data_IF_175077766836
#
_entry.id   IF_175077766836
#
_cell.length_a   1.000
_cell.length_b   1.000
_cell.length_c   1.000
_cell.angle_alpha   90.00
_cell.angle_beta   90.00
_cell.angle_gamma   90.00
#
_symmetry.space_group_name_H-M   'P 1'
#
loop_
_entity.id
_entity.type
_entity.pdbx_description
1 polymer ?
#
# COMPACT_ATOMS: atom_id res chain seq x y z
N UNK A 1 -35.37 -67.90 27.17
CA UNK A 1 -35.96 -67.97 25.74
C UNK A 1 -36.74 -66.87 25.06
N UNK A 2 -36.92 -66.25 23.89
CA UNK A 2 -36.34 -66.55 23.27
C UNK A 2 -35.05 -65.75 22.84
N UNK A 3 -33.67 -66.26 21.99
CA UNK A 3 -33.27 -65.40 21.31
C UNK A 3 -33.90 -65.36 19.93
N UNK A 4 -34.09 -64.31 19.41
CA UNK A 4 -34.39 -64.37 17.53
C UNK A 4 -34.21 -62.64 17.45
N UNK A 5 -33.99 -61.64 18.01
CA UNK A 5 -34.16 -60.18 17.74
C UNK A 5 -32.74 -59.16 17.31
N UNK A 6 -31.39 -60.29 17.16
CA UNK A 6 -30.35 -60.15 17.27
C UNK A 6 -30.07 -60.01 15.54
N UNK A 7 -30.27 -60.45 14.91
CA UNK A 7 -29.94 -60.89 13.60
C UNK A 7 -30.67 -59.84 12.66
N UNK A 8 -31.53 -59.22 12.44
CA UNK A 8 -32.33 -58.71 11.59
C UNK A 8 -31.84 -57.08 11.99
N UNK A 9 -31.37 -56.29 12.69
CA UNK A 9 -30.66 -55.20 13.07
C UNK A 9 -29.40 -54.88 12.62
N UNK A 10 -29.13 -55.69 12.12
CA UNK A 10 -27.38 -55.88 11.60
C UNK A 10 -27.68 -55.46 10.32
N UNK A 11 -28.53 -56.34 9.49
CA UNK A 11 -28.67 -56.37 7.74
C UNK A 11 -29.56 -55.53 7.66
N UNK A 12 -30.24 -54.45 8.50
CA UNK A 12 -30.95 -53.14 8.19
C UNK A 12 -29.70 -52.24 8.19
N UNK A 13 -28.98 -51.94 9.11
CA UNK A 13 -28.06 -51.14 9.20
C UNK A 13 -26.87 -51.15 8.12
N UNK A 14 -26.37 -52.58 7.72
CA UNK A 14 -25.44 -52.42 6.31
C UNK A 14 -26.54 -51.63 4.92
N UNK A 15 -27.48 -52.19 4.50
CA UNK A 15 -28.12 -51.70 3.83
C UNK A 15 -28.28 -50.34 3.19
N UNK A 16 -28.76 -49.87 4.71
CA UNK A 16 -28.69 -47.95 4.57
C UNK A 16 -27.55 -47.63 4.07
N UNK A 17 -26.43 -47.91 4.22
CA UNK A 17 -25.59 -47.59 4.35
C UNK A 17 -24.68 -47.38 2.75
N UNK A 18 -25.08 -48.75 2.28
CA UNK A 18 -25.15 -48.51 0.52
C UNK A 18 -25.83 -47.79 0.04
N UNK A 19 -27.17 -47.78 0.15
CA UNK A 19 -27.93 -46.45 -0.38
C UNK A 19 -27.47 -45.28 -0.04
N UNK A 20 -27.10 -44.49 0.76
CA UNK A 20 -26.41 -43.32 0.76
C UNK A 20 -25.00 -43.25 0.08
N UNK A 21 -24.44 -44.45 -0.31
CA UNK A 21 -23.37 -44.28 -0.76
C UNK A 21 -23.33 -44.16 -2.22
N UNK A 22 -24.35 -44.87 -2.93
CA UNK A 22 -24.59 -44.88 -4.35
C UNK A 22 -25.61 -43.52 -4.49
N UNK A 23 -26.04 -43.04 -3.85
CA UNK A 23 -27.33 -41.51 -4.02
C UNK A 23 -25.58 -40.22 -4.40
N UNK A 24 -25.22 -40.38 -3.15
CA UNK A 24 -23.59 -39.07 -3.34
C UNK A 24 -22.87 -39.24 -4.38
N UNK A 25 -22.52 -40.90 -5.29
CA UNK A 25 -22.18 -40.80 -6.19
C UNK A 25 -23.24 -40.57 -7.45
N UNK A 26 -24.43 -40.32 -7.24
CA UNK A 26 -25.60 -40.69 -8.51
C UNK A 26 -25.56 -38.65 -8.75
N UNK A 27 -25.45 -37.87 -7.46
CA UNK A 27 -25.77 -36.55 -7.73
C UNK A 27 -24.08 -35.59 -7.80
N UNK A 28 -22.73 -36.26 -7.84
CA UNK A 28 -21.81 -36.11 -8.45
C UNK A 28 -21.43 -36.04 -10.00
N UNK A 29 -22.46 -37.47 -10.72
CA UNK A 29 -21.96 -37.29 -12.35
C UNK A 29 -23.44 -36.42 -12.25
N UNK A 30 -24.42 -36.01 -12.11
CA UNK A 30 -25.52 -34.59 -12.31
C UNK A 30 -25.23 -33.44 -12.46
N UNK A 31 -24.14 -33.24 -11.81
CA UNK A 31 -23.32 -31.60 -11.90
C UNK A 31 -22.55 -31.37 -12.53
N UNK A 32 -21.91 -32.27 -13.80
CA UNK A 32 -20.71 -32.27 -14.51
C UNK A 32 -21.43 -32.21 -16.04
N UNK A 33 -22.57 -32.11 -16.04
CA UNK A 33 -23.04 -32.12 -17.66
C UNK A 33 -24.24 -31.06 -18.24
N UNK A 34 -24.70 -30.26 -18.57
CA UNK A 34 -24.92 -29.14 -18.55
C UNK A 34 -24.38 -28.23 -18.10
N UNK A 35 -23.77 -26.82 -18.72
CA UNK A 35 -23.82 -25.92 -19.86
C UNK A 35 -23.05 -25.65 -20.37
N UNK A 36 -22.81 -25.62 -21.13
CA UNK A 36 -21.95 -25.24 -23.02
C UNK A 36 -22.85 -25.19 -23.60
N UNK A 37 -23.26 -23.69 -24.35
CA UNK A 37 -24.01 -23.28 -25.65
C UNK A 37 -23.90 -21.98 -25.61
N UNK A 38 -23.63 -21.46 -26.63
CA UNK A 38 -23.88 -19.87 -26.30
C UNK A 38 -25.17 -19.45 -26.96
N UNK A 39 -25.87 -18.08 -26.79
CA UNK A 39 -25.94 -17.08 -27.93
C UNK A 39 -26.81 -15.41 -27.34
N UNK A 40 -25.79 -14.68 -28.19
CA UNK A 40 -26.35 -13.41 -28.54
C UNK A 40 -27.55 -12.71 -27.65
N UNK A 41 -28.30 -11.41 -27.55
CA UNK A 41 -27.13 -10.30 -28.46
C UNK A 41 -27.47 -8.80 -27.34
N UNK A 42 -26.73 -8.03 -27.31
CA UNK A 42 -27.34 -6.64 -27.72
C UNK A 42 -26.46 -5.29 -27.37
N UNK A 43 -25.79 -4.40 -28.20
CA UNK A 43 -25.00 -3.91 -28.64
C UNK A 43 -25.50 -2.15 -27.94
N UNK A 44 -24.75 -1.64 -26.68
CA UNK A 44 -25.30 0.10 -27.15
C UNK A 44 -24.29 0.80 -26.05
N UNK A 45 -23.64 1.62 -27.10
CA UNK A 45 -22.73 2.72 -26.98
C UNK A 45 -21.54 3.14 -25.85
N UNK A 46 -20.76 3.49 -25.82
CA UNK A 46 -19.93 4.57 -24.82
C UNK A 46 -18.75 4.65 -25.65
N UNK A 47 -18.26 6.01 -25.50
CA UNK A 47 -17.72 6.70 -26.50
C UNK A 47 -16.38 6.31 -26.09
N UNK A 48 -15.60 6.39 -27.91
CA UNK A 48 -14.03 6.45 -28.21
C UNK A 48 -13.50 7.77 -27.61
N UNK A 49 -12.51 7.85 -26.65
CA UNK A 49 -11.72 8.82 -26.06
C UNK A 49 -10.23 8.15 -26.29
N UNK A 50 -9.68 8.40 -28.08
CA UNK A 50 -8.70 7.73 -28.36
C UNK A 50 -7.49 8.66 -27.75
N UNK A 51 -6.97 7.96 -26.67
CA UNK A 51 -5.56 8.55 -26.20
C UNK A 51 -4.27 7.61 -26.02
N UNK A 52 -3.57 7.60 -27.22
CA UNK A 52 -2.37 6.75 -27.52
C UNK A 52 -1.44 6.62 -26.76
N UNK A 53 -1.46 5.72 -25.46
CA UNK A 53 -0.12 5.35 -24.74
C UNK A 53 0.37 3.93 -25.10
N UNK A 54 0.99 3.67 -25.42
CA UNK A 54 1.60 2.31 -25.73
C UNK A 54 2.10 1.84 -24.56
N UNK A 55 1.10 2.23 -23.54
CA UNK A 55 2.14 1.17 -22.31
C UNK A 55 2.54 -0.36 -22.50
N UNK A 56 3.76 -0.51 -22.75
CA UNK A 56 4.27 -1.75 -23.13
C UNK A 56 3.89 -2.40 -21.79
N UNK A 57 3.04 -3.02 -21.16
CA UNK A 57 2.74 -4.03 -20.22
C UNK A 57 3.76 -4.92 -20.59
N UNK A 58 4.49 -5.44 -19.82
CA UNK A 58 5.32 -7.04 -19.34
C UNK A 58 4.48 -7.78 -19.71
N UNK A 59 4.13 -8.66 -20.83
CA UNK A 59 2.91 -9.47 -20.49
C UNK A 59 3.48 -10.84 -20.10
N UNK A 60 3.25 -10.80 -17.98
CA UNK A 60 4.23 -11.63 -17.52
C UNK A 60 3.13 -13.11 -18.03
N UNK A 61 2.44 -13.15 -18.75
CA UNK A 61 2.09 -14.36 -19.36
C UNK A 61 2.40 -14.79 -20.34
N UNK A 62 3.09 -14.15 -21.44
CA UNK A 62 4.26 -14.46 -22.11
C UNK A 62 5.00 -14.28 -21.30
N UNK A 63 5.67 -14.59 -20.26
CA UNK A 63 7.14 -14.65 -19.82
C UNK A 63 6.92 -16.41 -19.30
N UNK A 64 5.84 -16.56 -18.27
CA UNK A 64 5.47 -17.60 -17.77
C UNK A 64 4.95 -18.69 -19.22
N UNK A 65 4.16 -18.49 -20.01
CA UNK A 65 4.21 -18.96 -21.42
C UNK A 65 6.09 -19.68 -21.88
N UNK A 66 6.80 -18.59 -21.80
CA UNK A 66 7.87 -19.07 -22.05
C UNK A 66 8.70 -20.04 -21.60
N UNK A 67 8.69 -20.32 -19.88
CA UNK A 67 8.79 -20.50 -18.70
C UNK A 67 8.96 -22.14 -18.76
N UNK A 68 8.13 -22.33 -19.77
CA UNK A 68 7.69 -24.46 -19.46
C UNK A 68 6.35 -24.74 -18.82
N UNK A 69 4.97 -25.41 -19.65
CA UNK A 69 4.37 -25.21 -19.22
C UNK A 69 4.07 -26.44 -18.14
N UNK A 70 4.82 -26.54 -16.97
CA UNK A 70 4.32 -27.30 -15.91
C UNK A 70 5.02 -26.58 -14.65
N UNK A 71 3.82 -25.34 -14.52
CA UNK A 71 3.71 -24.85 -13.28
C UNK A 71 2.47 -24.43 -13.13
N UNK A 72 1.81 -25.30 -13.75
CA UNK A 72 -0.24 -25.39 -12.76
C UNK A 72 -0.28 -26.57 -12.21
N UNK A 73 -0.25 -26.22 -11.03
CA UNK A 73 -1.23 -26.70 -9.81
C UNK A 73 -0.84 -26.43 -8.82
N UNK A 74 0.11 -25.91 -7.65
CA UNK A 74 0.63 -25.76 -6.51
C UNK A 74 0.93 -24.32 -6.43
N UNK A 75 0.08 -24.00 -5.34
CA UNK A 75 0.27 -22.42 -4.59
C UNK A 75 1.51 -22.57 -3.52
N UNK A 76 2.58 -21.87 -4.02
CA UNK A 76 3.82 -22.06 -3.54
C UNK A 76 4.20 -20.98 -2.27
N UNK A 77 4.01 -21.24 -0.85
CA UNK A 77 4.47 -20.26 -0.21
C UNK A 77 5.92 -19.50 -0.35
N UNK A 78 5.80 -18.29 -0.66
CA UNK A 78 7.10 -17.29 -0.49
C UNK A 78 7.64 -16.47 0.98
N UNK A 79 8.37 -16.93 1.35
CA UNK A 79 9.14 -16.87 2.54
C UNK A 79 10.30 -15.22 1.81
N UNK A 80 9.83 -14.06 3.00
CA UNK A 80 11.20 -12.91 3.27
C UNK A 80 11.87 -13.18 4.29
N UNK A 81 13.02 -12.98 4.09
CA UNK A 81 14.36 -12.87 5.17
C UNK A 81 13.57 -11.82 6.18
N UNK A 82 13.76 -12.50 7.18
CA UNK A 82 13.72 -11.91 8.33
C UNK A 82 14.79 -10.91 8.89
N UNK A 83 14.49 -9.43 8.72
CA UNK A 83 15.96 -8.78 9.26
C UNK A 83 15.11 -7.53 9.99
N UNK A 84 16.33 -7.94 11.52
CA UNK A 84 15.88 -7.45 12.83
C UNK A 84 16.40 -5.97 12.39
N UNK A 85 15.21 -5.39 13.17
CA UNK A 85 15.13 -4.01 12.99
C UNK A 85 16.07 -3.24 13.44
N UNK A 86 16.42 -1.72 12.77
CA UNK A 86 17.88 -1.21 12.79
C UNK A 86 18.28 -1.05 14.44
N UNK A 87 18.70 -1.06 15.04
CA UNK A 87 19.61 -0.63 16.55
C UNK A 87 20.05 0.74 16.25
N UNK A 88 20.33 1.75 17.18
CA UNK A 88 21.22 2.79 17.58
C UNK A 88 22.57 2.64 16.94
N UNK A 89 22.99 1.07 16.65
CA UNK A 89 24.85 0.99 16.08
C UNK A 89 24.58 0.97 14.78
N UNK A 90 23.65 0.55 14.47
CA UNK A 90 23.37 0.54 12.88
C UNK A 90 23.40 1.59 11.93
N UNK A 91 24.20 2.01 10.93
CA UNK A 91 24.08 2.99 9.84
C UNK A 91 23.93 2.57 8.79
N UNK A 92 23.42 3.26 7.55
CA UNK A 92 23.47 3.33 5.99
C UNK A 92 24.93 3.31 5.69
N UNK A 93 25.32 2.44 5.27
CA UNK A 93 26.23 2.58 4.39
C UNK A 93 26.52 4.13 3.27
N UNK A 94 27.59 4.86 3.18
CA UNK A 94 27.46 5.82 2.40
C UNK A 94 28.61 5.78 1.33
N UNK A 95 28.59 5.79 0.14
CA UNK A 95 29.37 5.85 -1.16
C UNK A 95 29.41 6.94 -1.64
N UNK A 96 30.57 7.79 -1.78
CA UNK A 96 30.63 8.77 -2.43
C UNK A 96 30.53 9.12 -3.80
N UNK A 97 29.49 9.70 -4.68
CA UNK A 97 28.89 9.88 -5.92
C UNK A 97 29.16 10.64 -6.65
N UNK A 98 28.79 11.35 -7.92
CA UNK A 98 29.11 12.88 -8.19
C UNK A 98 27.45 12.80 -8.12
N UNK A 99 27.26 14.41 -8.08
CA UNK A 99 25.89 14.81 -8.47
C UNK A 99 25.17 14.27 -9.66
N UNK A 100 25.57 13.94 -11.13
CA UNK A 100 25.31 13.25 -12.03
C UNK A 100 24.94 11.99 -11.91
N UNK A 101 25.75 10.92 -11.21
CA UNK A 101 24.79 9.69 -10.31
C UNK A 101 23.94 9.54 -9.78
N UNK A 102 23.92 10.55 -8.83
CA UNK A 102 22.84 10.72 -7.90
C UNK A 102 21.47 11.06 -8.50
N UNK A 103 21.56 11.97 -9.59
CA UNK A 103 20.20 12.26 -10.29
C UNK A 103 20.56 11.07 -11.77
N UNK A 104 21.15 10.34 -12.06
CA UNK A 104 20.99 9.23 -12.93
C UNK A 104 20.08 7.71 -12.16
N UNK A 105 20.54 6.99 -10.98
CA UNK A 105 20.07 6.53 -10.13
C UNK A 105 18.56 6.62 -9.95
N UNK A 106 18.78 8.09 -9.29
CA UNK A 106 17.42 8.88 -8.88
C UNK A 106 16.55 8.45 -9.94
N UNK A 107 16.41 8.70 -10.74
CA UNK A 107 15.46 8.54 -12.04
C UNK A 107 15.24 7.23 -12.66
N UNK A 108 16.59 6.39 -12.19
CA UNK A 108 15.99 5.17 -12.52
C UNK A 108 15.15 4.17 -11.13
N UNK A 109 15.45 4.94 -10.24
CA UNK A 109 14.78 4.14 -8.83
C UNK A 109 13.55 4.27 -9.19
N UNK A 110 13.04 5.49 -9.83
CA UNK A 110 11.45 6.35 -9.08
C UNK A 110 10.39 5.56 -10.60
N UNK A 111 11.49 5.34 -11.02
CA UNK A 111 10.21 4.34 -12.59
C UNK A 111 10.08 3.03 -11.88
N UNK A 112 10.93 2.19 -10.99
CA UNK A 112 10.63 1.05 -10.34
C UNK A 112 9.68 1.18 -9.33
N UNK A 113 8.35 0.21 -9.01
CA UNK A 113 7.20 0.55 -8.32
C UNK A 113 7.80 0.27 -6.96
N UNK A 114 9.25 -0.44 -6.14
CA UNK A 114 9.28 -0.73 -5.25
C UNK A 114 9.58 0.66 -4.54
N UNK A 115 9.98 1.71 -5.48
CA UNK A 115 10.90 2.74 -5.07
C UNK A 115 9.79 4.48 -5.32
N UNK A 116 8.91 3.68 -6.10
CA UNK A 116 8.03 5.07 -6.98
C UNK A 116 7.35 5.83 -5.64
N UNK A 117 7.29 5.30 -4.33
CA UNK A 117 6.12 5.70 -3.41
C UNK A 117 7.11 6.57 -2.39
N UNK A 118 8.70 5.77 -2.41
CA UNK A 118 9.20 6.32 -1.38
C UNK A 118 9.19 7.77 -0.99
N UNK A 119 9.65 8.35 0.23
CA UNK A 119 9.65 9.70 0.53
C UNK A 119 11.12 10.08 0.03
N UNK A 120 11.27 11.41 -0.41
CA UNK A 120 12.93 12.00 -1.38
C UNK A 120 13.95 12.36 0.02
N UNK A 121 13.49 12.43 0.90
CA UNK A 121 14.46 12.29 2.16
C UNK A 121 15.28 10.40 2.34
N UNK A 122 14.31 9.32 2.53
CA UNK A 122 14.36 8.24 2.75
C UNK A 122 15.04 7.61 1.32
N UNK A 123 14.72 8.37 0.36
CA UNK A 123 15.29 7.86 -0.88
C UNK A 123 16.69 8.19 -1.28
N UNK A 124 17.01 9.33 -0.93
CA UNK A 124 17.99 9.73 -1.21
C UNK A 124 19.09 9.07 0.34
N UNK A 125 18.75 8.14 1.16
CA UNK A 125 19.55 8.15 2.12
C UNK A 125 19.66 6.18 1.41
N UNK A 126 19.05 5.95 0.15
CA UNK A 126 18.52 4.90 -0.51
C UNK A 126 19.90 4.45 -1.54
N UNK A 127 19.80 5.87 -2.28
CA UNK A 127 20.92 6.21 -3.37
C UNK A 127 21.70 6.17 -2.72
N UNK A 128 22.54 7.12 -1.65
CA UNK A 128 23.33 7.14 -0.94
C UNK A 128 24.42 5.79 -0.43
N UNK A 129 23.48 4.85 -0.26
CA UNK A 129 23.29 3.08 0.16
C UNK A 129 24.19 2.84 -1.07
N UNK A 130 23.65 2.97 -2.22
CA UNK A 130 24.29 2.01 -3.21
C UNK A 130 25.63 1.85 -3.88
N UNK A 131 25.79 0.97 -3.97
CA UNK A 131 27.82 0.59 -4.34
C UNK A 131 28.05 0.59 -5.79
N UNK A 132 29.00 1.17 -6.03
CA UNK A 132 29.52 1.35 -7.51
C UNK A 132 30.34 -0.31 -7.46
N UNK A 133 29.91 -1.09 -8.80
CA UNK A 133 30.14 -2.19 -9.31
C UNK A 133 30.58 -2.12 -10.63
N UNK A 134 31.76 -2.74 -11.06
CA UNK A 134 32.53 -3.14 -12.40
C UNK A 134 32.49 -3.83 -12.57
N UNK A 135 31.80 -4.75 -13.91
CA UNK A 135 32.16 -5.95 -14.46
C UNK A 135 32.69 -6.57 -16.04
N UNK A 136 33.28 -7.02 -16.06
CA UNK A 136 34.02 -7.12 -17.53
C UNK A 136 33.42 -8.40 -18.13
N UNK A 137 33.38 -7.96 -19.72
CA UNK A 137 32.69 -8.34 -20.50
C UNK A 137 32.60 -9.82 -19.97
N UNK A 138 31.60 -11.14 -20.57
CA UNK A 138 31.34 -12.69 -20.17
C UNK A 138 31.09 -13.00 -18.87
N UNK A 139 31.49 -11.89 -17.70
CA UNK A 139 31.00 -12.30 -16.54
C UNK A 139 29.48 -12.04 -16.37
N UNK A 140 28.95 -13.58 -15.35
CA UNK A 140 27.76 -13.34 -14.49
C UNK A 140 28.07 -12.41 -13.62
N UNK A 141 26.98 -11.77 -13.63
CA UNK A 141 26.19 -10.66 -12.41
C UNK A 141 25.80 -11.24 -11.48
N UNK A 142 24.55 -12.20 -12.11
CA UNK A 142 23.76 -13.06 -10.65
C UNK A 142 23.79 -14.00 -11.34
N UNK A 143 23.45 -15.46 -11.16
CA UNK A 143 23.60 -16.69 -11.69
C UNK A 143 21.97 -17.59 -11.34
N UNK A 144 20.94 -17.82 -12.22
CA UNK A 144 19.83 -18.50 -11.99
C UNK A 144 20.35 -19.60 -11.34
N UNK A 145 19.24 -19.24 -10.08
CA UNK A 145 19.14 -20.40 -8.61
C UNK A 145 19.88 -20.42 -7.86
N UNK A 146 21.43 -19.32 -7.80
CA UNK A 146 21.53 -18.64 -6.95
C UNK A 146 20.71 -18.17 -5.66
N UNK A 147 20.38 -18.76 -4.45
CA UNK A 147 19.54 -18.59 -2.98
C UNK A 147 20.32 -17.34 -2.44
N UNK A 148 21.66 -17.17 -2.78
CA UNK A 148 22.59 -16.15 -2.03
C UNK A 148 21.97 -14.63 -2.41
N UNK A 149 21.52 -14.53 -4.00
CA UNK A 149 21.27 -13.48 -4.44
C UNK A 149 19.99 -12.39 -3.77
N UNK A 150 20.53 -11.45 -3.18
CA UNK A 150 20.11 -10.42 -2.36
C UNK A 150 20.17 -8.91 -2.63
N UNK A 151 20.82 -8.81 -3.87
CA UNK A 151 20.97 -7.49 -4.57
C UNK A 151 19.79 -7.09 -5.75
N UNK A 152 19.86 -5.81 -5.82
CA UNK A 152 19.22 -4.61 -6.63
C UNK A 152 20.32 -4.36 -7.60
N UNK A 153 20.51 -4.27 -8.73
CA UNK A 153 21.47 -3.90 -10.13
C UNK A 153 20.61 -2.57 -10.69
N UNK A 154 21.37 -1.63 -10.76
CA UNK A 154 21.29 -1.03 -12.32
C UNK A 154 22.35 -0.22 -12.91
N UNK A 155 21.94 -0.72 -13.81
CA UNK A 155 23.16 -0.12 -15.20
C UNK A 155 23.22 1.42 -15.27
N UNK A 156 24.86 1.63 -15.47
CA UNK A 156 24.84 3.24 -15.51
C UNK A 156 26.04 2.62 -16.94
N UNK A 157 26.73 1.86 -17.49
CA UNK A 157 26.90 2.03 -18.71
C UNK A 157 26.68 0.61 -19.18
N UNK A 158 26.90 -0.09 -20.41
CA UNK A 158 27.00 -1.23 -21.04
C UNK A 158 25.58 -2.25 -20.86
N UNK A 159 26.20 -3.05 -21.48
CA UNK A 159 24.66 -4.08 -21.82
C UNK A 159 25.05 -5.54 -20.96
N UNK A 160 24.08 -6.43 -20.66
CA UNK A 160 23.44 -7.46 -20.08
C UNK A 160 22.69 -8.77 -20.83
N UNK A 161 22.83 -9.83 -21.26
CA UNK A 161 22.32 -10.71 -21.72
C UNK A 161 21.41 -11.14 -20.35
N UNK A 162 19.89 -11.62 -20.53
CA UNK A 162 19.19 -12.18 -19.54
C UNK A 162 19.04 -13.33 -20.13
N UNK A 163 19.44 -14.74 -19.15
CA UNK A 163 19.58 -16.38 -19.55
C UNK A 163 18.76 -16.91 -18.86
N UNK A 164 17.57 -17.78 -19.04
CA UNK A 164 16.81 -18.82 -18.65
C UNK A 164 16.75 -19.82 -19.00
N UNK A 165 17.46 -21.17 -17.97
CA UNK A 165 17.86 -22.38 -19.00
C UNK A 165 18.30 -22.42 -19.91
N UNK A 166 19.43 -21.98 -19.71
CA UNK A 166 20.42 -21.67 -20.66
C UNK A 166 20.32 -21.07 -22.16
N UNK A 167 18.61 -20.43 -22.24
CA UNK A 167 18.65 -19.89 -23.41
C UNK A 167 18.13 -18.25 -22.93
N UNK A 168 19.07 -17.67 -23.76
CA UNK A 168 18.74 -15.97 -24.00
C UNK A 168 17.25 -15.44 -24.28
N UNK A 169 16.34 -15.21 -23.56
CA UNK A 169 15.25 -14.42 -23.36
C UNK A 169 15.02 -12.99 -23.25
N UNK A 170 16.06 -11.52 -23.30
CA UNK A 170 16.29 -10.67 -23.54
C UNK A 170 17.63 -10.08 -23.14
N UNK A 171 17.50 -8.95 -23.32
CA UNK A 171 18.84 -8.24 -22.90
C UNK A 171 18.39 -7.24 -22.05
N UNK A 172 19.10 -6.43 -20.93
CA UNK A 172 19.25 -5.22 -20.01
C UNK A 172 20.15 -4.50 -20.69
N UNK A 173 19.84 -2.94 -20.92
CA UNK A 173 21.09 -2.30 -21.58
C UNK A 173 20.55 -0.67 -20.29
N UNK A 174 22.07 -0.06 -19.94
CA UNK A 174 22.10 1.20 -19.72
C UNK A 174 20.97 2.39 -20.34
N UNK A 175 21.24 1.94 -21.49
CA UNK A 175 19.73 3.39 -22.12
C UNK A 175 18.63 2.92 -22.40
N UNK A 176 18.34 1.87 -22.12
CA UNK A 176 16.71 1.20 -21.61
C UNK A 176 16.40 2.04 -20.98
N UNK A 177 14.99 2.05 -21.17
CA UNK A 177 13.97 2.32 -19.79
C UNK A 177 13.73 1.84 -18.92
N UNK A 178 13.80 1.03 -18.56
CA UNK A 178 14.32 -0.25 -17.45
C UNK A 178 15.50 -1.06 -17.33
N UNK A 179 16.59 -0.01 -16.88
CA UNK A 179 18.12 0.02 -17.01
C UNK A 179 18.53 -1.10 -15.69
N UNK A 180 17.47 -1.90 -15.03
CA UNK A 180 17.85 -2.49 -13.76
C UNK A 180 16.94 -3.85 -13.96
N UNK A 181 17.65 -4.45 -12.86
CA UNK A 181 17.24 -5.70 -12.65
C UNK A 181 17.55 -6.22 -11.09
N UNK A 182 16.87 -7.64 -10.82
CA UNK A 182 16.84 -8.19 -9.17
C UNK A 182 16.52 -7.22 -8.05
N UNK A 183 15.22 -6.53 -8.66
CA UNK A 183 13.92 -5.69 -7.53
C UNK A 183 13.68 -6.69 -6.27
N UNK A 184 12.88 -8.10 -7.10
CA UNK A 184 12.61 -8.80 -6.16
C UNK A 184 13.20 -9.18 -5.46
N UNK A 185 14.43 -9.45 -5.27
CA UNK A 185 15.56 -10.06 -4.28
C UNK A 185 15.58 -9.01 -2.82
N UNK A 186 14.81 -7.83 -3.32
CA UNK A 186 14.74 -7.03 -2.06
C UNK A 186 13.53 -7.09 -1.17
N UNK A 187 12.51 -8.26 -1.52
CA UNK A 187 11.28 -7.98 -1.35
C UNK A 187 11.51 -9.62 -0.72
N UNK A 188 12.15 -10.51 -1.39
CA UNK A 188 11.37 -12.24 -1.10
C UNK A 188 12.94 -12.87 -1.34
N UNK A 189 12.92 -14.05 -0.47
CA UNK A 189 13.75 -15.02 -0.38
C UNK A 189 13.53 -15.98 -1.51
N UNK A 190 13.90 -15.53 -2.79
CA UNK A 190 13.49 -16.19 -4.37
C UNK A 190 15.21 -16.58 -5.06
N UNK A 191 15.50 -17.73 -5.05
CA UNK A 191 16.71 -18.01 -5.88
C UNK A 191 16.04 -16.88 -7.23
N UNK A 192 17.57 -16.47 -7.81
CA UNK A 192 17.66 -15.98 -9.09
C UNK A 192 16.68 -16.39 -10.05
N UNK A 193 15.66 -15.99 -11.02
CA UNK A 193 14.88 -16.40 -11.84
C UNK A 193 15.67 -16.69 -12.95
N UNK A 194 16.48 -16.05 -12.88
CA UNK A 194 17.61 -16.05 -14.21
C UNK A 194 18.96 -15.49 -14.22
N UNK A 195 19.99 -15.89 -15.28
CA UNK A 195 21.80 -15.41 -15.34
C UNK A 195 20.85 -14.23 -15.84
N UNK A 196 21.95 -12.96 -15.36
CA UNK A 196 22.18 -11.91 -15.94
C UNK A 196 23.70 -11.84 -16.47
N UNK A 197 24.40 -12.23 -17.69
CA UNK A 197 25.73 -11.81 -18.10
C UNK A 197 25.90 -10.64 -18.77
N UNK A 198 27.14 -10.29 -18.39
CA UNK A 198 27.63 -8.77 -19.37
C UNK A 198 27.78 -9.28 -20.51
N UNK A 199 27.49 -8.18 -21.27
CA UNK A 199 27.96 -8.49 -22.93
C UNK A 199 29.13 -8.11 -23.37
N UNK A 200 28.84 -6.75 -22.88
CA UNK A 200 30.04 -5.89 -22.90
C UNK A 200 30.86 -5.44 -21.47
N UNK A 201 31.59 -4.64 -21.31
CA UNK A 201 31.91 -4.03 -19.86
C UNK A 201 30.70 -3.41 -19.66
N UNK A 202 31.12 -3.47 -18.08
CA UNK A 202 29.36 -3.23 -17.40
C UNK A 202 29.75 -2.24 -16.08
N UNK A 203 29.10 -1.06 -16.16
CA UNK A 203 29.14 -0.03 -14.40
C UNK A 203 27.71 -0.46 -13.98
N UNK A 204 27.48 -0.55 -12.47
CA UNK A 204 26.44 -0.82 -12.08
C UNK A 204 26.73 -0.02 -10.66
N UNK A 205 25.05 0.18 -10.38
CA UNK A 205 24.74 0.64 -9.28
C UNK A 205 24.36 -0.89 -8.26
N UNK A 206 24.51 -0.80 -7.47
CA UNK A 206 23.86 -2.45 -6.34
C UNK A 206 23.28 -1.85 -4.94
N UNK A 207 22.17 -2.11 -4.70
CA UNK A 207 21.91 -2.20 -3.34
C UNK A 207 21.19 -3.24 -2.49
N UNK A 208 21.93 -3.83 -1.39
CA UNK A 208 21.87 -4.96 -0.77
C UNK A 208 20.37 -4.87 0.08
N UNK A 209 19.13 -6.02 0.11
CA UNK A 209 18.21 -6.23 0.80
C UNK A 209 18.02 -6.14 1.93
N UNK A 210 19.25 -5.91 2.68
CA UNK A 210 19.29 -5.94 4.23
C UNK A 210 19.10 -4.16 4.65
N UNK A 211 20.06 -4.06 3.60
CA UNK A 211 20.71 -2.02 3.53
C UNK A 211 18.71 -1.48 3.33
N UNK A 212 18.59 -2.01 2.30
CA UNK A 212 16.93 -1.64 1.27
C UNK A 212 15.83 -1.73 3.30
N UNK A 213 15.69 -2.88 3.34
CA UNK A 213 14.85 -3.13 4.46
C UNK A 213 14.98 -2.38 5.16
N UNK A 214 16.57 -2.38 6.22
CA UNK A 214 16.66 -1.40 7.56
C UNK A 214 16.39 0.48 7.04
N UNK A 215 16.30 0.56 5.91
CA UNK A 215 16.51 2.32 5.49
C UNK A 215 14.60 1.90 5.80
N UNK A 216 14.36 1.35 5.33
CA UNK A 216 12.74 1.60 5.19
C UNK A 216 11.50 1.70 6.97
N UNK A 217 12.34 0.13 7.04
CA UNK A 217 11.87 -0.02 8.18
C UNK A 217 12.30 1.22 9.35
N UNK A 218 13.26 1.34 9.62
CA UNK A 218 13.80 3.31 10.56
C UNK A 218 13.29 3.71 9.99
N UNK A 219 12.65 4.51 8.76
CA UNK A 219 12.09 5.77 8.12
C UNK A 219 10.67 5.59 8.90
N UNK A 220 9.87 4.50 8.69
CA UNK A 220 8.80 4.12 9.24
C UNK A 220 8.41 3.98 10.62
N UNK A 221 9.43 3.73 11.29
CA UNK A 221 9.53 3.39 12.98
C UNK A 221 9.75 5.00 13.44
N UNK A 222 10.67 5.89 12.73
CA UNK A 222 10.50 7.01 12.86
C UNK A 222 9.47 7.56 13.10
N UNK A 223 8.77 7.78 11.88
CA UNK A 223 7.20 8.39 11.19
C UNK A 223 6.86 8.40 12.29
N UNK A 224 6.62 6.65 12.94
CA UNK A 224 5.42 6.42 13.67
C UNK A 224 5.54 6.73 15.12
N UNK A 225 6.53 7.30 15.58
CA UNK A 225 7.04 7.80 17.06
C UNK A 225 6.75 9.24 17.07
N UNK A 226 7.26 9.62 15.61
CA UNK A 226 6.37 11.14 15.73
C UNK A 226 5.34 11.46 15.92
N UNK A 227 4.44 10.65 15.24
CA UNK A 227 3.24 10.85 15.22
C UNK A 227 2.87 10.41 16.45
N UNK A 228 2.97 9.47 17.16
CA UNK A 228 2.77 8.65 18.55
C UNK A 228 2.99 9.85 19.41
N UNK A 229 4.00 10.64 19.53
CA UNK A 229 4.56 11.70 20.12
C UNK A 229 3.36 12.78 19.81
N UNK A 230 2.76 13.09 19.11
CA UNK A 230 2.19 14.10 18.21
C UNK A 230 0.64 13.57 18.98
N UNK A 231 0.17 12.23 19.24
CA UNK A 231 -0.94 12.21 19.26
C UNK A 231 -0.97 12.01 20.54
N UNK A 232 0.01 12.12 21.66
CA UNK A 232 -0.15 12.03 22.91
C UNK A 232 -0.11 14.05 23.08
N UNK A 233 -0.04 14.75 22.59
CA UNK A 233 -0.15 15.75 22.57
C UNK A 233 -1.28 16.47 22.69
N UNK A 234 -2.36 15.82 21.92
CA UNK A 234 -3.72 15.92 21.41
C UNK A 234 -4.59 15.27 22.08
N UNK A 235 -5.77 16.46 22.81
CA UNK A 235 -6.40 16.31 23.82
C UNK A 235 -7.40 15.33 23.94
N UNK A 236 -7.87 15.09 22.60
CA UNK A 236 -9.06 14.20 21.85
C UNK A 236 -8.46 12.65 21.53
N UNK A 237 -7.50 12.41 22.03
CA UNK A 237 -7.28 11.18 21.89
C UNK A 237 -6.23 10.83 23.50
N UNK A 238 -6.37 11.60 24.13
CA UNK A 238 -5.73 10.98 25.34
C UNK A 238 -6.39 9.55 26.12
N UNK A 239 -7.43 9.97 25.34
CA UNK A 239 -8.38 8.32 25.92
C UNK A 239 -8.02 6.99 25.01
N UNK A 240 -7.40 6.95 24.43
CA UNK A 240 -7.31 5.78 23.46
C UNK A 240 -5.89 5.30 24.19
N UNK A 241 -6.31 3.89 24.01
CA UNK A 241 -4.80 3.19 24.45
C UNK A 241 -3.61 3.15 23.67
N UNK A 242 -2.59 2.56 23.95
CA UNK A 242 -1.72 3.12 22.64
C UNK A 242 -1.67 1.42 21.60
N UNK A 243 -2.48 1.19 21.63
CA UNK A 243 -3.20 0.22 20.22
C UNK A 243 -3.93 0.49 19.61
N UNK A 244 -4.58 1.63 19.83
CA UNK A 244 -6.02 2.76 19.23
C UNK A 244 -4.54 3.40 18.52
N UNK A 245 -4.04 4.21 19.26
CA UNK A 245 -3.04 5.25 18.99
C UNK A 245 -1.95 4.51 17.94
N UNK A 246 -1.41 3.28 18.27
CA UNK A 246 -0.89 2.89 16.83
C UNK A 246 -1.68 2.77 15.15
N UNK A 247 -2.87 2.55 15.80
CA UNK A 247 -3.93 2.06 14.98
C UNK A 247 -4.31 3.69 14.06
N UNK A 248 -4.28 4.32 15.08
CA UNK A 248 -4.37 6.39 14.19
C UNK A 248 -3.01 6.37 13.35
N UNK A 249 -2.21 6.45 14.36
CA UNK A 249 -0.63 6.33 13.46
C UNK A 249 -0.60 6.16 12.61
N UNK A 250 -1.21 4.78 11.86
CA UNK A 250 -0.70 3.78 10.82
C UNK A 250 -1.91 4.79 9.28
N UNK A 251 -3.21 5.27 9.74
CA UNK A 251 -4.17 5.66 9.06
C UNK A 251 -3.81 7.24 9.15
N UNK A 252 -2.83 7.84 9.86
CA UNK A 252 -3.20 9.20 9.46
C UNK A 252 -2.35 9.51 8.10
N UNK A 253 -3.32 10.74 7.10
CA UNK A 253 -2.08 11.40 6.49
C UNK A 253 -2.34 12.84 6.22
N UNK A 254 -1.04 13.25 6.22
CA UNK A 254 -0.96 14.90 6.68
C UNK A 254 -1.32 15.46 5.27
N UNK A 255 -1.55 16.58 5.76
CA UNK A 255 -2.00 17.89 4.24
C UNK A 255 -1.66 19.04 4.86
N UNK A 256 -0.51 19.41 3.44
CA UNK A 256 -0.25 21.34 3.94
C UNK A 256 -1.38 21.95 2.81
N UNK A 257 -2.13 22.71 3.52
CA UNK A 257 -2.42 23.99 2.84
C UNK A 257 -2.43 25.33 2.77
N UNK A 258 -2.56 26.57 1.97
CA UNK A 258 -1.93 27.52 2.10
C UNK A 258 -3.16 28.27 2.54
N UNK A 259 -2.11 29.26 2.94
CA UNK A 259 -3.35 30.88 2.98
C UNK A 259 -4.09 30.92 2.03
N UNK A 260 -5.66 31.04 2.32
CA UNK A 260 -6.72 31.21 1.83
C UNK A 260 -7.37 30.16 1.06
N UNK A 261 -6.58 28.79 1.47
CA UNK A 261 -7.48 27.38 0.80
C UNK A 261 -8.36 27.11 1.42
N UNK A 262 -9.38 26.29 0.90
CA UNK A 262 -10.34 26.09 1.65
C UNK A 262 -10.59 24.70 1.44
N UNK A 263 -10.51 24.20 2.87
CA UNK A 263 -10.15 22.57 3.44
C UNK A 263 -11.70 21.96 3.82
N UNK A 264 -12.91 22.30 3.60
CA UNK A 264 -13.91 21.99 3.96
C UNK A 264 -14.87 23.00 3.32
N UNK A 265 -15.89 22.27 2.59
CA UNK A 265 -16.98 23.46 2.09
C UNK A 265 -18.45 23.19 2.45
N UNK A 266 -19.16 24.10 2.99
CA UNK A 266 -20.42 23.79 3.46
C UNK A 266 -21.32 23.15 2.19
N UNK A 267 -22.06 22.32 2.84
CA UNK A 267 -23.23 21.20 1.99
C UNK A 267 -22.46 20.48 1.61
N UNK A 268 -21.01 20.41 1.29
CA UNK A 268 -20.09 19.10 0.89
C UNK A 268 -20.72 17.90 1.48
N UNK A 269 -20.71 16.56 0.92
CA UNK A 269 -20.58 15.38 1.26
C UNK A 269 -19.15 15.18 1.39
N UNK A 270 -18.35 15.25 2.39
CA UNK A 270 -17.00 15.11 2.95
C UNK A 270 -17.03 14.05 4.11
N UNK A 271 -16.26 12.43 4.01
CA UNK A 271 -15.87 11.20 4.75
C UNK A 271 -14.16 11.50 5.40
N UNK A 272 -13.83 12.61 5.78
CA UNK A 272 -12.77 12.78 6.69
C UNK A 272 -13.05 13.75 7.95
N UNK A 273 -11.87 13.53 8.74
CA UNK A 273 -11.70 13.84 9.54
C UNK A 273 -10.16 15.05 10.02
N UNK A 274 -10.16 15.97 10.07
CA UNK A 274 -9.33 16.91 10.68
C UNK A 274 -8.41 16.98 11.82
N UNK A 275 -7.02 17.57 12.19
CA UNK A 275 -6.76 17.82 13.29
C UNK A 275 -5.65 18.56 13.15
N UNK A 276 -5.77 19.97 13.58
CA UNK A 276 -4.98 21.21 12.91
C UNK A 276 -3.37 20.41 13.82
N UNK A 277 -2.12 20.17 12.85
CA UNK A 277 -0.92 20.22 14.00
C UNK A 277 0.02 21.51 13.79
N UNK A 278 0.38 22.06 13.24
CA UNK A 278 0.14 23.76 12.84
C UNK A 278 -0.88 24.33 12.42
N UNK A 279 -0.66 25.59 12.04
CA UNK A 279 -1.66 27.09 11.60
C UNK A 279 -2.74 27.15 12.11
N UNK A 280 -3.95 28.12 11.65
CA UNK A 280 -4.43 28.49 11.84
C UNK A 280 -5.82 28.64 10.88
N UNK A 281 -6.90 27.72 11.22
CA UNK A 281 -8.40 28.08 10.57
C UNK A 281 -9.40 28.69 10.63
N UNK A 282 -10.18 29.13 9.83
CA UNK A 282 -11.47 29.75 10.46
C UNK A 282 -12.61 28.94 9.09
N UNK A 283 -13.92 28.92 10.63
CA UNK A 283 -15.46 28.31 10.30
C UNK A 283 -16.22 29.27 9.51
N UNK A 284 -16.59 29.01 8.62
CA UNK A 284 -17.78 30.33 7.88
C UNK A 284 -18.89 29.09 7.49
N UNK A 285 -20.15 29.73 7.81
CA UNK A 285 -21.21 29.35 7.42
C UNK A 285 -22.04 30.45 7.09
N UNK A 286 -23.01 30.39 5.46
CA UNK A 286 -23.93 31.83 4.51
C UNK A 286 -22.85 32.63 4.29
N UNK A 287 -21.42 32.32 4.81
CA UNK A 287 -20.14 33.63 4.22
C UNK A 287 -20.00 34.59 6.17
N UNK A 288 -20.58 33.97 7.04
CA UNK A 288 -20.43 34.57 7.96
C UNK A 288 -19.30 33.65 8.93
N UNK A 289 -18.50 33.95 9.99
CA UNK A 289 -17.79 33.30 11.00
C UNK A 289 -18.41 33.15 11.83
N UNK A 290 -18.81 31.43 12.39
CA UNK A 290 -19.73 30.75 13.04
C UNK A 290 -18.94 30.37 14.18
N UNK A 291 -17.80 30.58 14.72
CA UNK A 291 -16.67 29.94 15.41
C UNK A 291 -15.49 30.90 16.06
N UNK A 292 -15.05 30.89 17.28
CA UNK A 292 -13.64 30.91 17.20
C UNK A 292 -12.93 30.36 16.04
N UNK A 293 -11.55 30.94 16.09
CA UNK A 293 -10.41 30.50 14.90
C UNK A 293 -9.92 28.93 15.56
N UNK A 294 -9.46 27.75 15.14
CA UNK A 294 -9.13 26.92 15.37
C UNK A 294 -7.67 26.80 15.46
N UNK A 295 -6.92 26.51 16.36
CA UNK A 295 -5.14 26.69 16.32
C UNK A 295 -4.71 25.11 16.24
N UNK A 296 -3.70 25.01 16.39
CA UNK A 296 -2.84 23.68 16.83
C UNK A 296 -3.73 22.73 17.83
N UNK A 297 -3.77 22.29 17.78
CA UNK A 297 -4.85 20.83 18.69
C UNK A 297 -6.16 20.35 18.49
N UNK A 298 -6.42 21.83 17.78
CA UNK A 298 -8.37 21.91 17.38
C UNK A 298 -8.06 20.94 16.15
N UNK A 299 -9.58 20.39 16.13
CA UNK A 299 -10.20 19.43 15.03
C UNK A 299 -11.28 19.90 14.34
N UNK A 300 -11.68 19.42 13.33
CA UNK A 300 -12.97 19.86 12.70
C UNK A 300 -13.45 18.35 11.24
N UNK A 301 -14.54 19.01 11.28
CA UNK A 301 -15.18 17.77 10.79
C UNK A 301 -15.86 16.77 10.78
N UNK A 302 -15.66 17.08 12.20
CA UNK A 302 -16.49 15.68 13.18
C UNK A 302 -17.98 15.32 13.18
N UNK A 303 -18.75 16.64 12.78
CA UNK A 303 -19.84 16.14 12.71
C UNK A 303 -21.05 15.80 12.02
N UNK A 304 -20.94 16.20 10.44
CA UNK A 304 -20.88 15.05 9.67
C UNK A 304 -20.38 13.56 9.47
N UNK A 305 -19.74 12.96 10.57
CA UNK A 305 -19.27 12.20 11.07
C UNK A 305 -20.01 11.31 11.88
N UNK A 306 -20.50 12.05 12.62
CA UNK A 306 -21.20 11.90 14.04
C UNK A 306 -22.64 11.75 13.66
N UNK A 307 -23.09 12.64 13.03
CA UNK A 307 -24.57 12.60 12.57
C UNK A 307 -24.81 12.05 11.19
N UNK A 308 -24.18 11.48 10.56
CA UNK A 308 -23.92 11.09 8.70
C UNK A 308 -24.62 12.27 8.02
N UNK A 309 -24.41 13.32 7.73
CA UNK A 309 -25.35 14.07 7.38
C UNK A 309 -23.50 15.54 6.79
N UNK A 310 -24.62 16.23 5.57
CA UNK A 310 -23.20 17.10 4.85
C UNK A 310 -22.40 18.14 6.15
N UNK A 311 -21.09 18.69 5.49
CA UNK A 311 -20.70 19.68 6.15
C UNK A 311 -21.54 20.61 6.47
N UNK A 312 -21.30 21.11 7.79
CA UNK A 312 -22.15 22.55 8.51
C UNK A 312 -21.55 23.92 8.29
N UNK A 313 -20.46 23.78 7.54
CA UNK A 313 -19.73 25.05 7.28
C UNK A 313 -18.20 24.40 6.41
N UNK A 314 -17.89 25.89 6.04
CA UNK A 314 -16.65 26.01 5.31
C UNK A 314 -15.24 26.30 6.02
N UNK A 315 -14.39 25.69 6.42
CA UNK A 315 -13.62 25.63 6.91
C UNK A 315 -12.45 26.42 5.90
N UNK A 316 -11.44 27.21 6.03
CA UNK A 316 -10.66 27.56 5.18
C UNK A 316 -9.45 28.58 6.43
N UNK A 317 -8.03 28.02 5.42
CA UNK A 317 -6.64 27.94 6.22
C UNK A 317 -6.68 29.85 6.53
N UNK A 318 -6.52 29.96 7.38
CA UNK A 318 -5.82 31.38 7.64
C UNK A 318 -3.99 31.81 7.40
N UNK A 319 -3.41 30.73 7.54
CA UNK A 319 -2.05 31.37 7.25
C UNK A 319 -1.65 29.57 6.62
N UNK A 320 -0.31 29.37 6.15
CA UNK A 320 0.32 27.69 5.83
C UNK A 320 -0.08 27.30 7.10
N UNK A 321 -1.05 26.33 7.12
CA UNK A 321 -1.64 25.14 7.71
C UNK A 321 -1.21 23.91 7.41
N UNK A 322 -0.56 22.94 8.56
CA UNK A 322 -0.31 21.51 8.30
C UNK A 322 -1.83 20.99 9.12
N UNK A 323 -2.42 20.11 8.17
CA UNK A 323 -3.54 19.25 9.24
C UNK A 323 -3.23 17.75 8.89
N UNK A 324 -3.66 16.96 9.45
CA UNK A 324 -3.70 15.63 9.53
C UNK A 324 -5.34 15.14 9.25
N UNK A 325 -5.21 13.69 8.24
CA UNK A 325 -6.87 13.61 8.18
C UNK A 325 -6.54 12.12 8.43
N UNK A 326 -7.93 12.23 8.69
CA UNK A 326 -8.50 10.46 8.99
C UNK A 326 -9.99 10.23 8.15
N UNK A 327 -9.58 9.14 7.68
CA UNK A 327 -10.87 8.82 6.51
C UNK A 327 -12.04 8.18 7.70
N UNK A 328 -13.65 8.46 7.35
CA UNK A 328 -14.88 7.93 8.02
C UNK A 328 -14.64 6.43 8.22
N UNK A 329 -14.17 5.59 7.53
CA UNK A 329 -13.97 3.55 8.06
C UNK A 329 -13.16 4.06 9.50
N UNK A 330 -12.00 4.77 9.47
CA UNK A 330 -10.78 4.61 10.21
C UNK A 330 -11.64 5.62 11.65
N UNK A 331 -12.15 6.84 11.41
CA UNK A 331 -12.61 7.38 12.67
C UNK A 331 -13.87 6.96 13.40
N UNK A 332 -15.16 6.09 12.47
CA UNK A 332 -15.64 5.19 13.15
C UNK A 332 -15.48 4.39 13.59
N UNK A 333 -14.26 3.48 13.39
CA UNK A 333 -13.91 2.07 14.08
C UNK A 333 -13.29 2.76 15.56
N UNK A 334 -12.86 4.29 15.84
CA UNK A 334 -12.06 4.95 16.74
C UNK A 334 -13.07 5.55 17.52
N UNK A 335 -14.24 5.55 16.92
CA UNK A 335 -15.49 6.45 17.53
C UNK A 335 -15.75 6.58 19.26
N UNK A 336 -15.83 5.11 19.25
CA UNK A 336 -16.33 4.71 20.94
C UNK A 336 -15.57 5.62 21.87
N UNK A 337 -14.07 5.30 21.96
CA UNK A 337 -13.33 5.34 22.88
C UNK A 337 -13.10 7.29 22.62
N UNK A 338 -13.31 7.78 21.72
CA UNK A 338 -12.90 9.47 21.43
C UNK A 338 -14.67 10.30 21.62
N UNK A 339 -15.77 9.07 22.19
CA UNK A 339 -17.02 9.49 21.82
C UNK A 339 -17.42 10.85 22.99
N UNK A 340 -16.90 10.68 23.81
CA UNK A 340 -17.23 11.50 25.12
C UNK A 340 -16.64 13.01 24.73
N UNK A 341 -15.45 13.15 23.75
CA UNK A 341 -14.37 14.50 23.74
C UNK A 341 -15.15 14.85 22.35
N UNK A 342 -15.66 14.37 21.64
CA UNK A 342 -16.15 14.66 20.13
C UNK A 342 -17.63 15.15 20.44
N UNK A 343 -18.41 14.78 21.37
CA UNK A 343 -19.64 15.50 21.63
C UNK A 343 -19.70 15.77 22.58
N UNK A 344 -18.33 16.52 23.48
CA UNK A 344 -18.75 17.61 24.56
C UNK A 344 -18.30 18.81 23.43
N UNK A 345 -17.40 18.37 22.56
CA UNK A 345 -17.42 19.80 21.15
C UNK A 345 -18.48 20.48 20.52
N UNK A 346 -19.01 18.81 19.86
CA UNK A 346 -20.20 18.98 19.26
C UNK A 346 -21.33 19.78 19.56
N UNK A 347 -21.66 19.46 21.35
CA UNK A 347 -22.73 20.44 21.96
C UNK A 347 -22.21 21.69 21.85
N UNK A 348 -21.08 21.97 22.29
CA UNK A 348 -20.20 23.73 22.39
C UNK A 348 -20.87 24.46 20.58
N UNK A 349 -20.44 23.22 19.65
CA UNK A 349 -20.77 23.91 18.39
C UNK A 349 -22.13 23.97 17.98
N UNK A 350 -23.23 23.15 18.13
CA UNK A 350 -24.79 23.12 18.09
C UNK A 350 -25.05 24.32 19.04
N UNK A 351 -24.30 24.58 19.56
CA UNK A 351 -24.82 25.91 20.94
C UNK A 351 -24.40 27.05 20.35
N UNK A 352 -23.04 27.20 19.49
CA UNK A 352 -22.39 28.13 18.74
C UNK A 352 -23.68 28.32 17.57
N UNK A 353 -24.08 27.30 16.66
CA UNK A 353 -24.48 27.63 15.90
C UNK A 353 -26.09 28.00 15.93
N UNK A 354 -26.89 27.45 16.87
CA UNK A 354 -28.07 27.93 17.52
C UNK A 354 -28.17 29.62 18.10
N UNK A 355 -26.96 29.82 18.25
CA UNK A 355 -27.10 31.56 19.02
C UNK A 355 -27.45 32.07 17.58
N UNK A 356 -26.56 31.89 16.58
CA UNK A 356 -26.43 33.14 15.52
C UNK A 356 -27.72 32.67 14.62
N UNK A 357 -28.35 31.11 14.88
CA UNK A 357 -30.24 31.25 14.08
C UNK A 357 -31.08 32.09 15.10
N UNK A 358 -30.81 32.47 16.43
CA UNK A 358 -31.72 33.49 16.96
C UNK A 358 -31.74 34.63 16.90
N UNK A 359 -30.12 35.00 17.16
CA UNK A 359 -29.66 36.51 16.79
C UNK A 359 -30.52 36.70 15.14
N UNK A 360 -30.84 35.98 14.40
CA UNK A 360 -31.16 36.09 12.99
C UNK A 360 -32.44 36.63 12.41
N UNK A 361 -33.42 35.93 13.97
CA UNK A 361 -34.84 36.08 13.93
C UNK A 361 -35.23 36.77 14.88
N UNK A 362 -34.86 37.82 15.35
CA UNK A 362 -35.15 38.80 16.23
C UNK A 362 -34.80 40.28 15.10
#
# INVERSE_FOLDING_TARGET
MPAKDCADSKAQHDAERCELAANKKRLKTQSKHVDSEEDETEEEDAPSTSDSDSDEHVDFSAIAARLGRSASTHRRSVVSSFVPPPNEQWTPPVYPKSTQDIESIRRSVRRNLLFAKIPEDTLQVLVDAMKYEAVDAGVDIVTQGDVAGDRFFILDSGTCDVIVNHRMVGEVSATSVRNYFGELALLYDSPRAATVRAKTPVECWSLDRVTFKRVLMATTMQQRALYLDFLDQVPIFSTLSSYEKMTVADALRVQFVGAGDVILTEGSRGDDFYIIADGEVKCTRGGEEVSARLGAGDFFGELALIHDDVRQATVTAMRKTKVLMLDRATFKRLLGPMQEHLRKRADLYELYMNTTRINEQN
#
